data_IF_004206406220
#
_entry.id   IF_004206406220
#
_cell.length_a   1.000
_cell.length_b   1.000
_cell.length_c   1.000
_cell.angle_alpha   90.00
_cell.angle_beta   90.00
_cell.angle_gamma   90.00
#
_symmetry.space_group_name_H-M   'P 1'
#
loop_
_entity.id
_entity.type
_entity.pdbx_description
1 polymer ?
#
# COMPACT_ATOMS: atom_id res chain seq x y z
N UNK A 1 -25.45 17.93 3.49
CA UNK A 1 -23.79 17.45 3.05
C UNK A 1 -23.70 15.54 4.54
N UNK A 2 -23.92 16.45 5.61
CA UNK A 2 -23.61 15.25 6.66
C UNK A 2 -24.52 13.87 6.63
N UNK A 3 -25.84 14.33 6.65
CA UNK A 3 -27.14 13.47 6.45
C UNK A 3 -27.16 13.04 5.41
N UNK A 4 -26.51 12.86 4.10
CA UNK A 4 -25.98 11.88 3.27
C UNK A 4 -25.13 10.87 3.45
N UNK A 5 -23.48 11.01 4.69
CA UNK A 5 -22.78 10.58 4.76
C UNK A 5 -22.77 9.69 6.22
N UNK A 6 -23.67 10.24 7.09
CA UNK A 6 -23.79 9.72 8.04
C UNK A 6 -24.22 8.31 8.56
N UNK A 7 -25.65 8.09 7.63
CA UNK A 7 -26.00 6.59 7.37
C UNK A 7 -24.62 5.55 6.56
N UNK A 8 -23.95 6.42 5.91
CA UNK A 8 -22.89 5.03 5.10
C UNK A 8 -22.00 4.65 6.36
N UNK A 9 -21.72 5.37 7.16
CA UNK A 9 -20.66 5.39 8.18
C UNK A 9 -21.37 4.30 9.13
N UNK A 10 -22.54 4.78 9.40
CA UNK A 10 -23.26 3.73 10.67
C UNK A 10 -23.25 2.73 9.86
N UNK A 11 -23.56 1.96 8.98
CA UNK A 11 -23.70 0.88 8.06
C UNK A 11 -22.48 0.38 8.45
N UNK A 12 -21.43 0.85 7.94
CA UNK A 12 -20.20 0.16 7.96
C UNK A 12 -19.85 -0.06 9.45
N UNK A 13 -20.08 0.82 9.93
CA UNK A 13 -19.63 0.44 11.54
C UNK A 13 -20.20 0.10 12.63
N UNK A 14 -21.98 0.41 12.76
CA UNK A 14 -22.79 -0.26 13.79
C UNK A 14 -22.62 -1.83 14.26
N UNK A 15 -22.05 -2.75 13.40
CA UNK A 15 -21.74 -4.34 13.76
C UNK A 15 -20.18 -4.18 14.84
N UNK A 16 -19.76 -2.33 14.92
CA UNK A 16 -18.79 -2.30 16.09
C UNK A 16 -19.22 -1.51 16.99
N UNK A 17 -20.38 -1.59 17.36
CA UNK A 17 -21.58 -1.01 18.23
C UNK A 17 -21.02 0.90 17.75
N UNK A 18 -20.67 1.45 17.01
CA UNK A 18 -21.24 2.90 16.59
C UNK A 18 -22.94 2.80 16.40
N UNK A 19 -23.23 3.96 17.12
CA UNK A 19 -24.69 4.59 16.75
C UNK A 19 -24.52 5.72 15.77
N UNK A 20 -25.85 6.09 14.96
CA UNK A 20 -26.61 7.13 14.48
C UNK A 20 -26.38 8.39 14.43
N UNK A 21 -25.98 8.83 16.10
CA UNK A 21 -25.54 9.99 16.45
C UNK A 21 -24.55 9.94 16.47
N UNK A 22 -23.40 9.31 16.72
CA UNK A 22 -21.72 9.24 16.96
C UNK A 22 -21.51 9.25 15.07
N UNK A 23 -22.13 8.52 14.00
CA UNK A 23 -21.81 8.83 12.78
C UNK A 23 -22.25 9.85 12.51
N UNK A 24 -23.18 10.42 12.65
CA UNK A 24 -23.44 12.03 12.52
C UNK A 24 -22.04 12.99 13.10
N UNK A 25 -21.55 12.80 13.81
CA UNK A 25 -20.82 13.66 14.60
C UNK A 25 -19.49 13.13 13.90
N UNK A 26 -19.14 12.05 13.43
CA UNK A 26 -17.85 11.67 12.81
C UNK A 26 -18.13 12.02 11.44
N UNK A 27 -19.05 12.05 11.12
CA UNK A 27 -19.05 12.31 9.59
C UNK A 27 -18.87 14.22 9.40
N UNK A 28 -18.55 15.01 10.04
CA UNK A 28 -18.11 15.98 9.94
C UNK A 28 -16.82 16.35 10.17
N UNK A 29 -16.27 15.25 10.94
CA UNK A 29 -14.56 15.09 10.95
C UNK A 29 -14.19 14.71 8.97
N UNK A 30 -13.25 16.37 8.93
CA UNK A 30 -13.10 16.17 7.41
C UNK A 30 -11.92 14.79 7.01
N UNK A 31 -11.46 14.27 7.92
CA UNK A 31 -10.95 13.41 6.94
C UNK A 31 -11.80 11.76 7.28
N UNK A 32 -13.10 11.97 8.14
CA UNK A 32 -14.05 10.89 7.37
C UNK A 32 -14.86 11.16 6.53
N UNK A 33 -14.96 12.31 6.71
CA UNK A 33 -15.90 13.03 5.27
C UNK A 33 -14.97 13.18 3.83
N UNK A 34 -13.61 12.83 3.82
CA UNK A 34 -13.28 13.09 2.53
C UNK A 34 -13.14 11.56 2.09
N UNK A 35 -12.92 10.36 3.36
CA UNK A 35 -12.71 9.01 2.50
C UNK A 35 -14.55 8.52 2.71
N UNK A 36 -15.54 9.03 2.93
CA UNK A 36 -17.18 8.78 2.82
C UNK A 36 -16.87 9.16 1.32
N UNK A 37 -16.83 10.43 0.63
CA UNK A 37 -16.90 10.99 -0.52
C UNK A 37 -15.97 9.97 -1.16
N UNK A 38 -15.14 9.50 -0.93
CA UNK A 38 -14.31 8.51 -1.99
C UNK A 38 -15.12 6.85 -1.78
N UNK A 39 -15.17 6.66 -0.60
CA UNK A 39 -16.38 5.49 -0.39
C UNK A 39 -17.52 5.52 -1.64
N UNK A 40 -18.48 6.87 -1.61
CA UNK A 40 -19.33 7.15 -2.44
C UNK A 40 -19.10 7.28 -3.80
N UNK A 41 -17.94 7.21 -4.29
CA UNK A 41 -17.79 7.21 -5.49
C UNK A 41 -18.18 8.73 -5.97
N UNK A 42 -18.11 9.88 -4.57
CA UNK A 42 -18.37 11.13 -5.05
C UNK A 42 -16.87 12.20 -5.25
N UNK A 43 -15.75 11.20 -4.75
CA UNK A 43 -14.45 11.38 -5.13
C UNK A 43 -13.85 10.51 -5.61
N UNK A 44 -12.44 10.74 -7.01
CA UNK A 44 -12.07 9.11 -6.94
C UNK A 44 -10.33 9.11 -6.07
N UNK A 45 -10.33 10.03 -5.20
CA UNK A 45 -8.96 9.90 -4.19
C UNK A 45 -9.26 10.95 -3.26
N UNK A 46 -8.19 10.86 -2.30
CA UNK A 46 -8.64 11.84 -1.13
C UNK A 46 -6.84 12.08 -1.07
N UNK A 47 -6.35 13.56 -0.64
CA UNK A 47 -5.08 13.79 -0.52
C UNK A 47 -5.21 15.02 0.96
N UNK A 48 -4.36 14.54 1.95
CA UNK A 48 -4.61 14.54 3.05
C UNK A 48 -3.38 14.48 3.96
N UNK A 49 -2.93 15.10 5.67
CA UNK A 49 -2.00 14.74 6.41
C UNK A 49 -1.49 16.40 6.89
N UNK A 50 -1.61 17.42 5.91
CA UNK A 50 -0.66 18.60 6.32
C UNK A 50 -1.01 18.33 7.46
N UNK A 51 -2.06 18.66 8.58
CA UNK A 51 -2.29 19.04 10.01
C UNK A 51 -3.06 18.09 10.54
N UNK A 52 -2.69 16.61 9.92
CA UNK A 52 -2.73 15.27 11.06
C UNK A 52 -1.45 14.54 11.11
N UNK A 53 -1.65 13.35 11.90
CA UNK A 53 -0.60 12.42 11.38
C UNK A 53 -1.15 11.11 10.31
N UNK A 54 -0.49 10.53 10.31
CA UNK A 54 -0.68 9.76 9.52
C UNK A 54 -1.18 8.90 9.66
N UNK A 55 -1.47 8.15 11.07
CA UNK A 55 -2.19 7.11 12.15
C UNK A 55 -3.52 7.62 12.00
N UNK A 56 -4.07 9.17 11.82
CA UNK A 56 -5.26 9.73 12.38
C UNK A 56 -6.03 9.11 10.71
N UNK A 57 -4.95 9.76 9.30
CA UNK A 57 -5.84 9.55 8.26
C UNK A 57 -5.77 8.21 8.09
N UNK A 58 -5.09 7.16 8.24
CA UNK A 58 -5.11 5.58 7.81
C UNK A 58 -6.28 5.15 8.49
N UNK A 59 -6.46 5.83 10.18
CA UNK A 59 -7.77 5.32 10.65
C UNK A 59 -9.22 5.33 10.44
N UNK A 60 -9.53 6.92 9.33
CA UNK A 60 -10.67 6.85 8.83
C UNK A 60 -10.56 6.27 7.35
N UNK A 61 -9.52 5.71 6.40
CA UNK A 61 -9.72 5.20 5.53
C UNK A 61 -9.64 3.63 6.28
N UNK A 62 -9.35 3.10 6.90
CA UNK A 62 -9.69 1.74 7.29
C UNK A 62 -11.01 1.55 7.50
N UNK A 63 -11.50 2.74 8.97
CA UNK A 63 -12.47 2.35 8.95
C UNK A 63 -13.71 2.47 8.07
N UNK A 64 -13.50 3.29 6.55
CA UNK A 64 -14.81 4.08 5.23
C UNK A 64 -14.16 3.15 4.33
N UNK A 65 -12.91 3.06 3.44
CA UNK A 65 -12.41 2.72 2.64
C UNK A 65 -12.39 1.35 2.95
N UNK A 66 -11.56 0.94 3.69
CA UNK A 66 -11.42 -0.56 3.74
C UNK A 66 -9.98 -0.90 2.87
N UNK A 67 -9.71 -2.43 2.86
CA UNK A 67 -8.87 -2.73 1.85
C UNK A 67 -9.13 -3.60 0.80
N UNK A 68 -8.62 -3.48 -0.65
CA UNK A 68 -9.48 -4.25 -1.69
C UNK A 68 -9.73 -5.87 -1.48
N UNK A 69 -10.89 -6.11 -1.70
CA UNK A 69 -11.22 -7.74 -1.62
C UNK A 69 -9.80 -8.20 -2.09
N UNK A 70 -9.70 -9.42 -1.19
CA UNK A 70 -8.62 -10.31 -1.19
C UNK A 70 -7.44 -9.75 -0.28
N UNK A 71 -7.25 -8.62 -0.49
CA UNK A 71 -6.01 -7.98 0.55
C UNK A 71 -6.12 -8.11 1.83
N UNK A 72 -5.30 -8.35 2.84
CA UNK A 72 -5.40 -8.03 4.41
C UNK A 72 -4.98 -7.18 4.63
N UNK A 73 -3.64 -7.02 3.81
CA UNK A 73 -2.16 -5.91 4.24
C UNK A 73 -2.34 -4.47 3.52
N UNK A 74 -2.53 -3.49 4.54
CA UNK A 74 -2.50 -2.35 3.96
C UNK A 74 -0.84 -1.83 3.62
N UNK A 75 -0.60 -1.16 2.84
CA UNK A 75 0.71 -0.67 2.67
C UNK A 75 0.66 0.52 2.23
N UNK A 76 2.33 1.49 2.45
CA UNK A 76 2.35 2.81 1.75
C UNK A 76 3.16 2.57 0.79
N UNK A 77 3.26 3.31 -0.24
CA UNK A 77 3.99 3.56 -1.59
C UNK A 77 4.23 4.82 -1.81
N UNK A 78 6.14 5.10 -2.23
CA UNK A 78 6.38 6.45 -2.67
C UNK A 78 6.58 6.28 -3.92
N UNK A 79 6.09 7.23 -4.90
CA UNK A 79 6.52 7.22 -5.99
C UNK A 79 7.83 8.12 -6.09
N UNK A 80 8.68 7.57 -6.43
CA UNK A 80 10.11 8.58 -6.25
C UNK A 80 10.46 8.62 -8.24
N UNK A 81 10.78 10.19 -8.16
CA UNK A 81 11.52 10.61 -9.33
C UNK A 81 12.52 10.74 -9.52
N UNK A 82 13.52 10.31 -10.05
CA UNK A 82 14.72 10.30 -10.07
C UNK A 82 15.09 11.36 -11.24
N UNK A 83 16.29 12.09 -10.84
CA UNK A 83 16.45 13.43 -11.74
C UNK A 83 16.41 12.38 -13.54
N UNK A 84 16.42 13.64 -14.27
CA UNK A 84 16.05 13.30 -15.76
C UNK A 84 17.61 12.36 -16.33
N UNK A 85 18.59 12.59 -16.25
CA UNK A 85 19.46 11.94 -16.21
C UNK A 85 19.82 10.36 -16.20
N UNK A 86 18.98 10.14 -14.74
CA UNK A 86 19.17 8.91 -14.40
C UNK A 86 18.62 7.73 -15.17
N UNK A 87 19.55 6.44 -15.50
CA UNK A 87 19.05 5.01 -16.40
C UNK A 87 18.39 4.77 -15.18
N UNK A 88 18.06 4.88 -14.34
CA UNK A 88 17.23 3.94 -13.20
C UNK A 88 15.85 4.37 -13.15
N UNK A 89 14.84 3.02 -12.98
CA UNK A 89 13.47 2.98 -13.38
C UNK A 89 13.05 3.40 -14.58
N UNK A 90 11.72 3.39 -14.33
CA UNK A 90 11.33 3.37 -15.90
C UNK A 90 11.70 5.17 -16.40
N UNK A 91 11.52 5.47 -16.97
CA UNK A 91 11.97 6.93 -17.35
C UNK A 91 12.19 7.78 -15.62
N UNK A 92 13.32 7.17 -15.10
CA UNK A 92 13.09 8.03 -13.84
C UNK A 92 12.51 7.81 -12.67
N UNK A 93 11.74 6.89 -12.66
CA UNK A 93 10.01 6.54 -12.14
C UNK A 93 10.49 5.79 -11.28
N UNK A 94 10.39 5.10 -10.19
CA UNK A 94 10.65 3.87 -9.13
C UNK A 94 9.69 4.44 -8.01
N UNK A 95 9.09 2.43 -7.88
CA UNK A 95 8.34 2.58 -7.01
C UNK A 95 9.15 1.78 -5.48
N UNK A 96 8.80 2.15 -4.46
CA UNK A 96 9.26 1.61 -2.90
C UNK A 96 7.91 1.76 -2.59
N UNK A 97 7.99 0.77 -1.60
CA UNK A 97 7.10 0.08 -0.60
C UNK A 97 8.03 -0.96 0.04
N UNK A 98 7.09 -1.19 1.42
CA UNK A 98 6.19 0.05 2.23
C UNK A 98 7.05 0.80 2.98
N UNK A 99 6.66 1.89 3.06
CA UNK A 99 7.55 2.92 3.18
C UNK A 99 6.75 3.54 4.44
N UNK A 100 5.87 3.18 5.61
CA UNK A 100 5.33 4.10 6.25
C UNK A 100 3.86 3.30 7.46
N UNK A 101 3.60 2.44 6.29
CA UNK A 101 2.81 1.33 7.55
C UNK A 101 2.83 0.25 8.09
N UNK A 102 3.32 -0.74 7.50
CA UNK A 102 3.72 -2.01 8.33
C UNK A 102 5.64 -1.82 8.85
N UNK A 103 6.10 -1.71 9.86
CA UNK A 103 7.54 -1.71 10.56
C UNK A 103 7.76 -3.04 10.33
N UNK A 104 7.28 -4.14 10.10
CA UNK A 104 7.81 -5.22 10.24
C UNK A 104 7.02 -6.53 9.93
N UNK A 105 6.63 -6.22 8.73
CA UNK A 105 6.12 -7.09 7.78
C UNK A 105 7.06 -9.05 8.11
N UNK A 106 5.15 -9.66 7.74
CA UNK A 106 5.69 -11.25 7.73
C UNK A 106 5.69 -11.47 6.18
N UNK A 107 6.43 -12.91 5.98
CA UNK A 107 6.63 -13.50 4.60
C UNK A 107 5.21 -13.24 3.63
N UNK A 108 3.81 -13.44 4.24
CA UNK A 108 2.49 -13.38 3.48
C UNK A 108 2.49 -11.77 3.49
N UNK A 109 2.40 -10.85 4.10
CA UNK A 109 2.49 -9.06 4.12
C UNK A 109 3.26 -9.21 3.31
N UNK A 110 4.50 -8.91 2.96
CA UNK A 110 5.75 -8.59 1.96
C UNK A 110 5.34 -8.98 0.98
N UNK A 111 5.03 -10.57 0.70
CA UNK A 111 4.17 -10.94 -0.46
C UNK A 111 3.04 -10.20 -0.67
N UNK A 112 2.06 -9.72 -0.35
CA UNK A 112 0.74 -9.12 -0.83
C UNK A 112 1.08 -7.22 -1.04
N UNK A 113 2.68 -6.75 0.09
CA UNK A 113 2.91 -5.60 -0.48
C UNK A 113 3.50 -5.03 -1.90
N UNK A 114 4.24 -6.23 -2.35
CA UNK A 114 4.83 -6.42 -3.13
C UNK A 114 3.99 -6.29 -4.81
N UNK A 115 2.98 -7.35 -4.41
CA UNK A 115 1.60 -7.15 -5.56
C UNK A 115 0.70 -6.00 -5.80
N UNK A 116 0.07 -5.43 -4.32
CA UNK A 116 -0.47 -4.76 -4.40
C UNK A 116 0.37 -3.08 -4.81
N UNK A 117 1.86 -3.57 -4.81
CA UNK A 117 2.44 -2.06 -5.06
C UNK A 117 2.82 -2.18 -6.28
N UNK A 118 2.82 -3.41 -7.37
CA UNK A 118 2.93 -3.48 -8.98
C UNK A 118 1.27 -3.23 -9.20
N UNK A 119 0.09 -3.35 -8.80
CA UNK A 119 -0.82 -2.76 -9.27
C UNK A 119 -0.85 -1.00 -8.77
N UNK A 120 -0.46 -0.92 -7.98
CA UNK A 120 -0.30 0.59 -8.00
C UNK A 120 0.97 1.51 -8.73
N UNK A 121 1.65 0.88 -9.53
CA UNK A 121 2.79 0.97 -10.20
C UNK A 121 2.02 0.94 -11.69
N UNK A 122 1.43 0.19 -11.65
CA UNK A 122 0.40 0.58 -13.05
C UNK A 122 -0.96 1.19 -13.37
N UNK A 123 -1.30 1.42 -11.99
CA UNK A 123 -3.00 2.23 -12.33
C UNK A 123 -2.23 3.92 -11.94
N UNK A 124 -1.63 4.22 -11.09
CA UNK A 124 -1.15 5.67 -10.89
C UNK A 124 -0.06 5.92 -11.23
N UNK A 125 1.21 5.20 -11.52
CA UNK A 125 1.89 5.54 -12.34
C UNK A 125 2.33 5.43 -13.41
N UNK A 126 1.41 4.56 -14.24
CA UNK A 126 1.44 4.14 -15.90
C UNK A 126 2.74 3.73 -16.09
N UNK A 127 3.39 2.79 -15.64
CA UNK A 127 4.46 2.16 -15.78
C UNK A 127 4.04 0.45 -15.47
N UNK A 128 5.01 -0.64 -15.76
CA UNK A 128 5.01 -1.60 -16.34
C UNK A 128 5.59 -2.29 -15.29
N UNK A 129 5.29 -3.18 -13.84
CA UNK A 129 6.36 -2.90 -12.76
C UNK A 129 6.94 -4.12 -13.37
N UNK A 130 8.70 -3.97 -12.57
CA UNK A 130 9.29 -4.94 -12.36
C UNK A 130 9.52 -4.71 -10.54
N UNK A 131 9.50 -6.13 -9.75
CA UNK A 131 9.40 -6.15 -8.79
C UNK A 131 10.35 -6.88 -8.27
N UNK A 132 11.28 -5.90 -7.28
CA UNK A 132 12.59 -6.69 -6.68
C UNK A 132 12.26 -6.76 -4.93
N UNK A 133 11.99 -8.02 -4.37
CA UNK A 133 12.14 -8.23 -2.44
C UNK A 133 13.29 -8.30 -2.31
N UNK A 134 13.70 -6.88 -1.65
CA UNK A 134 14.91 -6.21 -1.08
C UNK A 134 15.58 -7.19 -0.08
N UNK A 135 16.58 -7.43 0.08
CA UNK A 135 17.45 -8.05 1.54
C UNK A 135 18.90 -7.63 1.30
N UNK A 136 19.51 -7.48 2.61
CA UNK A 136 20.97 -7.72 2.81
C UNK A 136 22.12 -8.81 1.95
N UNK A 137 21.22 -9.90 1.34
CA UNK A 137 21.64 -10.78 0.57
C UNK A 137 20.78 -11.31 -0.72
N UNK A 138 22.21 -11.31 -1.70
CA UNK A 138 21.74 -11.62 -2.94
C UNK A 138 21.57 -13.13 -3.32
N UNK A 139 20.72 -14.22 -3.84
CA UNK A 139 20.33 -15.46 -4.25
C UNK A 139 21.44 -16.49 -3.26
N UNK A 140 21.32 -16.27 -1.78
CA UNK A 140 21.92 -17.35 -1.21
C UNK A 140 23.39 -16.88 -0.52
N UNK A 141 23.60 -15.82 -0.76
CA UNK A 141 24.83 -14.52 -0.81
C UNK A 141 25.31 -14.62 0.95
N UNK A 142 24.10 -14.89 2.30
CA UNK A 142 23.81 -14.61 3.70
C UNK A 142 23.07 -15.38 4.26
N UNK A 143 23.12 -16.78 5.19
CA UNK A 143 21.97 -17.05 5.73
C UNK A 143 21.50 -16.34 7.19
N UNK A 144 20.43 -16.12 7.02
CA UNK A 144 19.66 -14.98 8.15
C UNK A 144 18.08 -15.26 8.38
N UNK A 145 17.12 -15.40 9.76
CA UNK A 145 16.03 -15.50 9.74
C UNK A 145 15.17 -14.47 8.45
N UNK A 146 16.03 -13.30 8.58
CA UNK A 146 15.12 -12.08 8.08
C UNK A 146 15.67 -12.36 6.07
N UNK A 147 16.54 -12.97 5.76
CA UNK A 147 16.09 -13.38 4.53
C UNK A 147 15.41 -14.78 4.10
N UNK A 148 15.54 -15.75 4.90
CA UNK A 148 14.51 -16.46 4.22
C UNK A 148 13.22 -15.80 4.73
N UNK A 149 12.47 -14.82 5.63
CA UNK A 149 11.05 -14.49 5.28
C UNK A 149 11.21 -14.12 3.53
N UNK A 150 12.42 -13.61 3.45
CA UNK A 150 12.31 -12.11 2.09
C UNK A 150 12.31 -13.70 0.79
N UNK A 151 13.23 -15.02 1.08
CA UNK A 151 12.70 -16.06 -0.20
C UNK A 151 10.95 -16.22 -0.10
N UNK A 152 10.67 -16.82 1.15
CA UNK A 152 9.36 -17.33 1.41
C UNK A 152 8.19 -15.70 1.01
N UNK A 153 8.71 -15.08 1.20
CA UNK A 153 7.98 -13.75 0.34
C UNK A 153 7.99 -13.60 -1.25
N UNK A 154 8.78 -13.93 -1.50
CA UNK A 154 9.07 -14.01 -3.00
C UNK A 154 8.09 -15.39 -3.75
N UNK A 155 8.66 -16.30 -3.18
CA UNK A 155 7.58 -17.37 -3.51
C UNK A 155 6.40 -16.86 -3.00
N UNK A 156 5.59 -17.11 -2.60
CA UNK A 156 4.32 -16.58 -2.21
C UNK A 156 3.47 -15.51 -3.23
N UNK A 157 4.60 -14.05 -3.15
CA UNK A 157 3.81 -13.48 -4.25
C UNK A 157 4.20 -14.02 -5.90
N UNK A 158 4.80 -15.01 -6.04
CA UNK A 158 4.60 -16.07 -7.48
C UNK A 158 3.83 -16.78 -7.58
N UNK A 159 3.12 -17.30 -6.21
CA UNK A 159 1.97 -17.91 -6.26
C UNK A 159 1.21 -17.29 -6.46
N UNK A 160 0.51 -15.73 -5.76
CA UNK A 160 -0.23 -15.05 -5.48
C UNK A 160 -0.29 -14.32 -7.21
N UNK A 161 0.36 -13.75 -7.82
CA UNK A 161 0.76 -12.96 -9.01
C UNK A 161 1.64 -13.76 -9.89
N UNK A 162 1.35 -14.86 -10.98
CA UNK A 162 2.24 -15.67 -11.48
C UNK A 162 2.86 -14.85 -12.90
N UNK A 163 1.98 -14.11 -13.30
CA UNK A 163 2.47 -13.23 -14.53
C UNK A 163 3.18 -11.96 -14.18
N UNK A 164 3.94 -11.59 -12.87
CA UNK A 164 3.93 -10.67 -12.53
C UNK A 164 5.52 -10.79 -12.16
N UNK A 165 6.35 -9.69 -12.95
CA UNK A 165 7.71 -9.99 -12.99
C UNK A 165 8.37 -9.66 -11.85
N UNK A 166 8.57 -10.90 -10.75
CA UNK A 166 9.38 -10.57 -9.65
C UNK A 166 10.35 -11.65 -9.51
N UNK A 167 11.37 -10.77 -8.39
CA UNK A 167 12.72 -11.07 -7.97
C UNK A 167 13.02 -11.25 -6.54
N UNK A 168 13.34 -12.23 -6.05
CA UNK A 168 14.10 -11.68 -4.74
C UNK A 168 15.03 -12.96 -4.13
N UNK A 169 15.76 -13.05 -3.34
CA UNK A 169 16.10 -12.29 -2.50
C UNK A 169 17.11 -11.55 -3.14
N UNK A 170 17.04 -10.02 -3.29
CA UNK A 170 18.64 -9.26 -3.93
C UNK A 170 18.85 -7.80 -2.64
N UNK A 171 20.09 -7.48 -3.28
CA UNK A 171 20.81 -6.42 -2.68
C UNK A 171 20.01 -5.69 -3.50
N UNK A 172 20.18 -3.91 -2.77
CA UNK A 172 19.37 -3.15 -4.07
C UNK A 172 20.24 -2.89 -5.78
N UNK A 173 21.68 -2.76 -5.06
CA UNK A 173 22.39 -2.82 -6.07
C UNK A 173 22.52 -4.00 -7.09
N UNK A 174 22.09 -4.90 -6.55
CA UNK A 174 21.94 -6.37 -7.36
C UNK A 174 20.31 -6.06 -8.48
N UNK A 175 19.46 -5.47 -7.61
CA UNK A 175 18.27 -5.39 -8.35
C UNK A 175 18.17 -4.16 -9.05
N UNK A 176 18.97 -3.22 -9.20
CA UNK A 176 18.89 -2.32 -10.13
C UNK A 176 20.13 -1.50 -11.23
N UNK A 177 21.36 -2.75 -10.80
CA UNK A 177 22.66 -2.42 -11.64
C UNK A 177 22.36 -3.57 -12.68
N UNK A 178 22.54 -3.00 -14.14
CA UNK A 178 22.84 -4.31 -15.22
C UNK A 178 23.99 -5.06 -14.83
N UNK A 179 23.96 -6.26 -15.21
CA UNK A 179 26.18 -6.95 -14.99
C UNK A 179 26.42 -6.40 -16.01
#
# INVERSE_FOLDING_TARGET
MIDRYAPVLFELRKKKGMTMEEARQKATDILYLGALMVKTGDADGMVSGAIHSTGDVLRAAFQVIKTAPGIDTVSGAFLMLLPRDSQFGENGLMVFADCAVVPEPDAHQLAEIAVCTAETARNVAGIEPRVAILSFSTKGSAKHERVDKVIQATKIAHEMAPDLKIDGELQADAAIVPK
#
